data_IF_507592504899
#
_entry.id   IF_507592504899
#
_cell.length_a   1.000
_cell.length_b   1.000
_cell.length_c   1.000
_cell.angle_alpha   90.00
_cell.angle_beta   90.00
_cell.angle_gamma   90.00
#
_symmetry.space_group_name_H-M   'P 1'
#
loop_
_entity.id
_entity.type
_entity.pdbx_description
1 polymer ?
2 water ?
#
# COMPACT_ATOMS: atom_id res chain seq x y z
N UNK A 5 29.17 0.09 -5.90
CA UNK A 5 27.88 0.52 -5.25
C UNK A 5 26.71 0.50 -6.26
N UNK A 6 25.91 -0.56 -6.23
CA UNK A 6 24.82 -0.79 -7.22
C UNK A 6 23.54 -1.23 -6.51
N UNK A 7 22.41 -0.80 -7.06
CA UNK A 7 21.10 -1.05 -6.47
C UNK A 7 20.26 -1.98 -7.36
N UNK A 8 19.23 -2.59 -6.78
CA UNK A 8 18.29 -3.41 -7.54
C UNK A 8 17.22 -2.46 -8.08
N UNK A 9 16.83 -2.62 -9.36
CA UNK A 9 15.84 -1.68 -9.91
C UNK A 9 14.58 -1.65 -9.07
N UNK A 10 13.95 -0.47 -8.97
CA UNK A 10 12.72 -0.31 -8.21
C UNK A 10 11.58 -0.98 -8.98
N UNK A 11 10.74 -1.67 -8.27
CA UNK A 11 9.49 -2.20 -8.82
C UNK A 11 8.56 -1.02 -9.16
N UNK A 12 8.08 -0.97 -10.41
CA UNK A 12 7.24 0.14 -10.92
C UNK A 12 5.74 -0.12 -10.81
N UNK A 13 5.35 -1.27 -10.29
CA UNK A 13 3.96 -1.59 -10.01
C UNK A 13 3.38 -0.48 -9.11
N UNK A 14 2.22 0.09 -9.49
CA UNK A 14 1.61 1.23 -8.75
C UNK A 14 1.39 1.00 -7.24
N UNK A 15 1.00 -0.20 -6.86
CA UNK A 15 0.81 -0.55 -5.45
C UNK A 15 2.13 -0.51 -4.67
N UNK A 16 3.20 -1.07 -5.24
CA UNK A 16 4.52 -1.10 -4.58
C UNK A 16 5.04 0.33 -4.42
N UNK A 17 4.87 1.16 -5.45
CA UNK A 17 5.31 2.54 -5.37
C UNK A 17 4.61 3.25 -4.22
N UNK A 18 3.28 3.11 -4.15
CA UNK A 18 2.52 3.68 -3.04
C UNK A 18 3.05 3.21 -1.68
N UNK A 19 3.11 1.90 -1.48
CA UNK A 19 3.56 1.40 -0.20
C UNK A 19 4.96 1.92 0.15
N UNK A 20 5.82 2.02 -0.87
CA UNK A 20 7.18 2.47 -0.66
C UNK A 20 7.14 3.91 -0.19
N UNK A 21 6.22 4.68 -0.77
CA UNK A 21 6.04 6.08 -0.45
C UNK A 21 5.54 6.30 0.98
N UNK A 22 4.60 5.45 1.39
CA UNK A 22 4.10 5.44 2.75
C UNK A 22 5.23 5.31 3.76
N UNK A 23 6.15 4.38 3.53
CA UNK A 23 7.27 4.20 4.45
C UNK A 23 8.27 5.36 4.35
N UNK A 24 8.37 6.00 3.19
CA UNK A 24 9.27 7.13 3.05
C UNK A 24 8.70 8.40 3.74
N UNK A 25 7.37 8.45 3.87
CA UNK A 25 6.67 9.60 4.50
C UNK A 25 5.61 10.32 3.67
N UNK A 26 5.18 9.69 2.57
CA UNK A 26 4.15 10.29 1.74
C UNK A 26 3.07 9.26 1.38
N UNK A 27 1.84 9.54 1.83
CA UNK A 27 0.70 8.61 1.69
C UNK A 27 -0.46 9.28 0.96
N UNK A 28 -0.23 10.52 0.52
CA UNK A 28 -1.30 11.35 -0.05
C UNK A 28 -1.45 11.23 -1.57
N UNK A 29 -0.43 10.69 -2.24
CA UNK A 29 -0.37 10.57 -3.70
C UNK A 29 -0.41 9.12 -4.15
N UNK A 30 -1.20 8.80 -5.17
CA UNK A 30 -1.19 7.43 -5.67
C UNK A 30 -0.83 7.37 -7.15
N UNK A 31 -0.65 6.17 -7.67
CA UNK A 31 -0.21 5.96 -9.04
C UNK A 31 -1.20 5.11 -9.82
N UNK A 32 -1.44 5.49 -11.08
CA UNK A 32 -2.40 4.87 -11.98
C UNK A 32 -1.73 4.61 -13.34
N UNK A 33 -1.82 3.38 -13.85
CA UNK A 33 -1.15 3.03 -15.10
C UNK A 33 -1.70 3.86 -16.26
N UNK A 34 -0.78 4.30 -17.12
CA UNK A 34 -1.13 4.89 -18.40
C UNK A 34 -0.98 3.81 -19.46
N UNK A 35 -2.08 3.49 -20.14
CA UNK A 35 -2.12 2.39 -21.14
C UNK A 35 -1.70 2.84 -22.54
N UNK A 36 -1.53 4.15 -22.73
CA UNK A 36 -1.16 4.69 -24.02
C UNK A 36 -1.31 6.19 -23.98
N UNK A 37 -0.75 6.88 -24.97
CA UNK A 37 -0.73 8.34 -24.97
C UNK A 37 -1.73 9.01 -25.92
N UNK A 38 -2.48 8.25 -26.70
CA UNK A 38 -3.59 8.84 -27.45
C UNK A 38 -4.74 9.33 -26.54
N UNK A 39 -5.54 10.27 -27.06
CA UNK A 39 -6.56 10.98 -26.26
C UNK A 39 -7.56 10.06 -25.57
N UNK A 40 -8.03 9.06 -26.32
CA UNK A 40 -8.94 8.05 -25.82
C UNK A 40 -8.47 7.48 -24.49
N UNK A 41 -7.20 7.10 -24.41
CA UNK A 41 -6.64 6.42 -23.24
C UNK A 41 -6.27 7.41 -22.12
N UNK A 42 -5.80 8.59 -22.48
CA UNK A 42 -5.51 9.61 -21.48
C UNK A 42 -6.80 10.10 -20.83
N UNK A 43 -7.89 10.21 -21.59
CA UNK A 43 -9.19 10.52 -21.03
C UNK A 43 -9.57 9.61 -19.85
N UNK A 44 -8.98 8.40 -19.79
CA UNK A 44 -9.33 7.41 -18.76
C UNK A 44 -8.70 7.71 -17.43
N UNK A 45 -7.73 8.62 -17.42
CA UNK A 45 -6.94 8.90 -16.24
C UNK A 45 -7.71 9.86 -15.34
N UNK A 46 -7.79 9.56 -14.04
CA UNK A 46 -8.46 10.50 -13.14
C UNK A 46 -7.61 11.77 -12.90
N UNK A 47 -8.29 12.90 -12.79
CA UNK A 47 -7.70 14.22 -12.65
C UNK A 47 -7.96 14.68 -11.21
N UNK A 48 -7.24 15.72 -10.73
CA UNK A 48 -6.12 16.39 -11.38
C UNK A 48 -4.85 15.55 -11.31
N UNK A 49 -4.18 15.40 -12.46
CA UNK A 49 -2.90 14.70 -12.53
C UNK A 49 -1.79 15.64 -12.08
N UNK A 50 -0.97 15.14 -11.15
CA UNK A 50 0.04 15.95 -10.50
C UNK A 50 1.39 15.77 -11.15
N UNK A 51 1.59 14.64 -11.80
CA UNK A 51 2.86 14.35 -12.43
C UNK A 51 2.69 13.12 -13.28
N UNK A 52 3.71 12.82 -14.07
CA UNK A 52 3.75 11.58 -14.84
C UNK A 52 5.11 10.97 -14.65
N UNK A 53 5.15 9.69 -14.27
CA UNK A 53 6.39 8.94 -14.21
C UNK A 53 6.51 8.10 -15.49
N UNK A 54 7.70 8.02 -16.05
CA UNK A 54 7.91 7.39 -17.36
C UNK A 54 9.13 6.46 -17.28
N UNK A 55 8.95 5.21 -17.70
CA UNK A 55 10.08 4.28 -17.80
C UNK A 55 10.36 3.94 -19.27
N UNK A 56 11.63 3.98 -19.66
CA UNK A 56 12.02 3.59 -21.01
C UNK A 56 13.43 3.01 -20.98
N UNK A 57 13.80 2.24 -22.02
CA UNK A 57 15.10 1.58 -22.05
C UNK A 57 16.28 2.47 -22.49
N UNK A 58 17.50 2.04 -22.17
CA UNK A 58 18.75 2.79 -22.43
C UNK A 58 18.63 4.25 -21.98
N UNK A 75 13.72 29.01 -21.22
CA UNK A 75 14.97 29.47 -20.61
C UNK A 75 15.38 28.55 -19.46
N UNK A 76 16.64 28.69 -19.03
CA UNK A 76 17.24 27.87 -17.97
C UNK A 76 17.59 28.73 -16.75
N UNK A 77 16.60 28.92 -15.89
CA UNK A 77 16.83 29.26 -14.50
C UNK A 77 15.94 28.30 -13.72
N UNK A 78 16.55 27.49 -12.87
CA UNK A 78 15.84 26.47 -12.11
C UNK A 78 15.89 26.81 -10.62
N UNK A 79 15.60 28.06 -10.28
CA UNK A 79 15.59 28.51 -8.90
C UNK A 79 14.45 27.88 -8.11
N UNK A 80 13.33 27.63 -8.78
CA UNK A 80 12.15 27.11 -8.09
C UNK A 80 11.93 25.60 -8.25
N UNK A 81 12.90 24.86 -8.77
CA UNK A 81 12.70 23.42 -8.93
C UNK A 81 13.76 22.65 -8.15
N UNK A 82 13.31 21.63 -7.42
CA UNK A 82 14.19 20.81 -6.60
C UNK A 82 14.76 19.75 -7.52
N UNK A 83 16.10 19.66 -7.59
CA UNK A 83 16.78 18.72 -8.49
C UNK A 83 17.86 17.95 -7.72
N UNK A 84 17.99 16.66 -8.00
CA UNK A 84 19.02 15.81 -7.40
C UNK A 84 19.73 15.06 -8.50
N UNK A 85 21.07 15.06 -8.46
CA UNK A 85 21.89 14.27 -9.39
C UNK A 85 21.87 12.79 -8.98
N UNK A 86 21.88 11.92 -9.99
CA UNK A 86 21.90 10.49 -9.77
C UNK A 86 23.31 10.00 -9.97
N UNK A 87 23.86 9.35 -8.96
CA UNK A 87 25.18 8.76 -9.08
C UNK A 87 25.19 7.23 -9.02
N UNK A 88 24.09 6.62 -8.57
CA UNK A 88 23.98 5.17 -8.33
C UNK A 88 23.12 4.44 -9.39
N UNK A 89 23.72 3.47 -10.12
CA UNK A 89 22.93 2.72 -11.10
C UNK A 89 21.70 2.04 -10.48
N UNK A 90 20.56 2.15 -11.15
CA UNK A 90 19.29 1.59 -10.68
C UNK A 90 18.72 2.21 -9.41
N UNK A 91 19.30 3.31 -8.94
CA UNK A 91 18.61 4.11 -7.93
C UNK A 91 17.49 4.99 -8.53
N UNK A 92 17.35 4.98 -9.87
CA UNK A 92 16.51 5.98 -10.56
C UNK A 92 15.04 6.00 -10.12
N UNK A 93 14.50 4.84 -9.80
CA UNK A 93 13.16 4.79 -9.22
C UNK A 93 13.02 5.74 -8.04
N UNK A 94 14.01 5.69 -7.14
CA UNK A 94 14.00 6.51 -5.93
C UNK A 94 14.26 7.98 -6.25
N UNK A 95 15.28 8.26 -7.04
CA UNK A 95 15.49 9.60 -7.56
C UNK A 95 14.14 10.17 -8.06
N UNK A 96 13.32 9.35 -8.70
CA UNK A 96 12.09 9.88 -9.35
C UNK A 96 11.07 10.28 -8.28
N UNK A 97 11.02 9.47 -7.24
CA UNK A 97 10.16 9.71 -6.11
C UNK A 97 10.65 10.94 -5.33
N UNK A 98 11.98 11.07 -5.26
CA UNK A 98 12.62 12.26 -4.70
C UNK A 98 12.23 13.53 -5.51
N UNK A 99 12.45 13.51 -6.82
CA UNK A 99 12.08 14.61 -7.67
C UNK A 99 10.59 14.90 -7.55
N UNK A 100 9.78 13.86 -7.37
CA UNK A 100 8.34 14.02 -7.31
C UNK A 100 7.89 14.73 -6.04
N UNK A 101 8.17 14.14 -4.87
CA UNK A 101 7.62 14.69 -3.66
C UNK A 101 8.32 15.98 -3.28
N UNK A 102 9.59 16.08 -3.66
CA UNK A 102 10.37 17.29 -3.46
C UNK A 102 9.82 18.55 -4.13
N UNK A 103 9.17 18.37 -5.29
CA UNK A 103 8.55 19.48 -6.03
C UNK A 103 7.04 19.66 -5.79
N UNK A 104 6.42 18.74 -5.02
CA UNK A 104 5.01 18.84 -4.61
C UNK A 104 4.87 19.10 -3.10
N UNK A 105 6.00 19.37 -2.47
CA UNK A 105 6.08 19.65 -1.03
C UNK A 105 5.12 20.71 -0.51
N UNK A 106 4.80 21.74 -1.29
CA UNK A 106 3.84 22.75 -0.87
C UNK A 106 2.42 22.19 -0.87
N UNK A 107 2.13 21.28 -1.79
CA UNK A 107 0.75 20.89 -2.07
C UNK A 107 0.39 19.60 -1.35
N UNK A 108 1.35 18.69 -1.25
CA UNK A 108 1.19 17.46 -0.51
C UNK A 108 2.39 17.32 0.40
N UNK A 109 2.18 17.68 1.66
CA UNK A 109 3.24 17.75 2.66
C UNK A 109 3.64 16.34 3.10
N UNK A 110 4.90 16.22 3.54
CA UNK A 110 5.39 14.95 4.03
C UNK A 110 5.07 14.79 5.51
N UNK A 111 4.93 13.53 5.94
CA UNK A 111 4.83 13.22 7.34
C UNK A 111 6.01 13.84 8.11
N UNK A 112 5.69 14.56 9.17
CA UNK A 112 6.71 15.22 9.97
C UNK A 112 7.62 14.17 10.64
N UNK A 113 8.94 14.38 10.51
CA UNK A 113 9.98 13.50 11.04
C UNK A 113 10.03 12.11 10.37
N UNK A 114 9.66 12.04 9.09
CA UNK A 114 9.75 10.80 8.30
C UNK A 114 11.06 10.82 7.54
N UNK A 115 11.39 9.70 6.88
CA UNK A 115 12.68 9.59 6.23
C UNK A 115 12.87 10.72 5.19
N UNK A 116 11.85 10.93 4.36
CA UNK A 116 11.89 11.99 3.36
C UNK A 116 11.84 13.42 3.91
N UNK A 117 10.94 13.67 4.85
CA UNK A 117 10.92 14.98 5.51
C UNK A 117 12.31 15.35 6.05
N UNK A 118 12.95 14.40 6.75
CA UNK A 118 14.29 14.59 7.26
C UNK A 118 15.34 14.80 6.16
N UNK A 119 15.25 14.02 5.09
CA UNK A 119 16.20 14.14 3.98
C UNK A 119 16.11 15.51 3.30
N UNK A 120 14.88 15.90 2.93
CA UNK A 120 14.66 17.19 2.27
C UNK A 120 15.10 18.39 3.14
N UNK A 121 14.86 18.32 4.44
CA UNK A 121 15.32 19.37 5.33
C UNK A 121 16.85 19.41 5.40
N UNK A 122 17.46 18.23 5.46
CA UNK A 122 18.90 18.12 5.54
C UNK A 122 19.60 18.67 4.30
N UNK A 123 19.04 18.40 3.11
CA UNK A 123 19.70 18.79 1.87
C UNK A 123 19.12 20.07 1.25
N UNK A 124 18.17 20.69 1.96
CA UNK A 124 17.51 21.88 1.44
C UNK A 124 18.50 22.91 0.85
N UNK A 125 19.58 23.21 1.57
CA UNK A 125 20.56 24.24 1.14
C UNK A 125 21.66 23.69 0.21
N UNK A 126 21.55 22.44 -0.21
CA UNK A 126 22.62 21.77 -0.95
C UNK A 126 22.32 21.87 -2.43
N UNK A 127 23.38 21.79 -3.24
CA UNK A 127 23.27 21.78 -4.70
C UNK A 127 22.81 20.39 -5.14
N UNK A 128 22.40 20.27 -6.39
CA UNK A 128 21.96 18.97 -6.92
C UNK A 128 23.05 17.89 -6.78
N UNK A 129 24.32 18.33 -6.87
CA UNK A 129 25.50 17.44 -6.74
C UNK A 129 25.68 16.89 -5.33
N UNK A 130 25.71 17.76 -4.34
CA UNK A 130 25.85 17.32 -2.95
C UNK A 130 24.61 16.59 -2.45
N UNK A 131 23.43 16.97 -2.96
CA UNK A 131 22.21 16.21 -2.69
C UNK A 131 22.42 14.75 -3.08
N UNK A 132 22.91 14.57 -4.30
CA UNK A 132 23.13 13.25 -4.85
C UNK A 132 24.12 12.46 -4.01
N UNK A 133 25.17 13.12 -3.53
CA UNK A 133 26.16 12.48 -2.67
C UNK A 133 25.54 12.11 -1.33
N UNK A 134 24.72 12.99 -0.77
CA UNK A 134 23.98 12.65 0.46
C UNK A 134 23.14 11.39 0.34
N UNK A 135 22.54 11.17 -0.84
CA UNK A 135 21.72 9.97 -1.05
C UNK A 135 22.52 8.71 -0.82
N UNK A 136 23.69 8.63 -1.47
CA UNK A 136 24.70 7.59 -1.21
C UNK A 136 24.83 7.22 0.26
N UNK A 137 24.89 8.23 1.13
CA UNK A 137 25.09 8.00 2.57
C UNK A 137 23.81 7.82 3.37
N UNK A 138 22.65 7.61 2.71
CA UNK A 138 21.37 7.50 3.44
C UNK A 138 20.87 6.06 3.56
N UNK A 139 21.18 5.45 4.69
CA UNK A 139 20.90 4.05 4.95
C UNK A 139 19.40 3.76 4.86
N UNK A 140 18.61 4.60 5.53
CA UNK A 140 17.15 4.42 5.53
C UNK A 140 16.59 4.24 4.16
N UNK A 141 16.93 5.13 3.24
CA UNK A 141 16.34 5.12 1.90
C UNK A 141 16.83 3.87 1.14
N UNK A 142 18.14 3.67 1.12
CA UNK A 142 18.70 2.45 0.51
C UNK A 142 18.02 1.18 1.03
N UNK A 143 17.84 1.08 2.33
CA UNK A 143 17.15 -0.07 2.93
C UNK A 143 15.70 -0.16 2.44
N UNK A 144 14.96 0.95 2.53
CA UNK A 144 13.55 0.95 2.19
C UNK A 144 13.40 0.65 0.72
N UNK A 145 14.23 1.29 -0.11
CA UNK A 145 14.33 0.95 -1.54
C UNK A 145 14.33 -0.57 -1.78
N UNK A 146 15.22 -1.28 -1.12
CA UNK A 146 15.37 -2.74 -1.39
C UNK A 146 14.34 -3.63 -0.68
N UNK A 147 13.38 -3.00 0.00
CA UNK A 147 12.10 -3.64 0.36
C UNK A 147 11.05 -3.50 -0.77
N UNK A 148 11.24 -2.57 -1.70
CA UNK A 148 10.27 -2.40 -2.79
C UNK A 148 10.91 -2.50 -4.17
N UNK A 149 12.00 -3.26 -4.24
CA UNK A 149 12.72 -3.48 -5.49
C UNK A 149 12.22 -4.76 -6.18
N UNK A 150 12.71 -5.01 -7.39
CA UNK A 150 12.30 -6.19 -8.16
C UNK A 150 13.02 -7.41 -7.64
N UNK A 151 12.63 -8.59 -8.10
CA UNK A 151 13.32 -9.80 -7.63
C UNK A 151 14.63 -9.97 -8.38
N UNK A 152 15.56 -10.75 -7.78
CA UNK A 152 16.85 -11.01 -8.41
C UNK A 152 17.21 -12.50 -8.34
N UNK A 153 17.14 -13.17 -9.49
CA UNK A 153 17.43 -14.62 -9.60
C UNK A 153 18.87 -14.85 -10.06
N UNK A 154 19.41 -13.83 -10.71
CA UNK A 154 20.73 -13.86 -11.32
C UNK A 154 21.27 -12.45 -11.40
N UNK A 155 22.56 -12.33 -11.71
CA UNK A 155 23.21 -11.02 -11.71
C UNK A 155 22.60 -10.07 -12.73
N UNK A 156 22.06 -10.59 -13.83
CA UNK A 156 21.40 -9.74 -14.84
C UNK A 156 20.15 -8.98 -14.36
N UNK A 157 19.63 -9.33 -13.18
CA UNK A 157 18.53 -8.57 -12.58
C UNK A 157 19.00 -7.33 -11.81
N UNK A 158 20.27 -7.30 -11.41
CA UNK A 158 20.84 -6.11 -10.77
C UNK A 158 21.89 -5.39 -11.60
N UNK A 159 22.62 -6.13 -12.44
CA UNK A 159 23.66 -5.54 -13.29
C UNK A 159 23.14 -5.07 -14.65
N UNK A 160 21.95 -5.53 -15.03
CA UNK A 160 21.31 -5.00 -16.24
C UNK A 160 20.54 -3.71 -15.91
N UNK A 161 21.21 -2.58 -16.08
CA UNK A 161 20.61 -1.26 -15.92
C UNK A 161 20.10 -0.76 -17.27
N UNK A 162 19.01 -1.33 -17.76
CA UNK A 162 18.49 -0.92 -19.07
C UNK A 162 17.33 0.09 -18.99
N UNK A 163 16.33 -0.17 -18.15
CA UNK A 163 15.17 0.72 -18.04
C UNK A 163 15.45 1.87 -17.06
N UNK A 164 14.85 3.04 -17.29
CA UNK A 164 15.16 4.27 -16.56
C UNK A 164 13.89 5.01 -16.19
N UNK A 165 13.81 5.54 -14.98
CA UNK A 165 12.67 6.34 -14.54
C UNK A 165 12.98 7.79 -14.74
N UNK A 166 12.04 8.53 -15.31
CA UNK A 166 12.07 9.98 -15.25
C UNK A 166 10.69 10.51 -14.88
N UNK A 167 10.61 11.78 -14.52
CA UNK A 167 9.36 12.35 -14.06
C UNK A 167 9.10 13.74 -14.63
N UNK A 168 7.83 14.02 -14.86
CA UNK A 168 7.36 15.31 -15.34
C UNK A 168 6.42 15.86 -14.26
N UNK A 169 6.68 17.09 -13.87
CA UNK A 169 5.88 17.78 -12.88
C UNK A 169 5.51 19.14 -13.45
N UNK A 170 4.42 19.72 -12.94
CA UNK A 170 4.01 21.07 -13.32
C UNK A 170 4.51 22.04 -12.26
N UNK A 171 5.40 22.95 -12.63
CA UNK A 171 5.95 23.93 -11.68
C UNK A 171 5.75 25.32 -12.25
N UNK A 172 4.92 26.10 -11.58
CA UNK A 172 4.56 27.45 -12.02
C UNK A 172 4.10 27.53 -13.47
N UNK A 173 3.23 26.60 -13.83
CA UNK A 173 2.60 26.59 -15.17
C UNK A 173 3.49 26.06 -16.25
N UNK A 174 4.60 25.42 -15.87
CA UNK A 174 5.62 24.93 -16.79
C UNK A 174 5.76 23.43 -16.59
N UNK A 175 5.74 22.66 -17.69
CA UNK A 175 6.06 21.23 -17.63
C UNK A 175 7.56 21.05 -17.53
N UNK A 176 8.04 20.59 -16.38
CA UNK A 176 9.46 20.34 -16.13
C UNK A 176 9.78 18.83 -16.12
N UNK A 177 10.64 18.40 -17.05
CA UNK A 177 11.17 17.04 -17.00
C UNK A 177 12.35 16.90 -16.05
N UNK A 178 12.27 15.93 -15.13
CA UNK A 178 13.33 15.72 -14.14
C UNK A 178 14.01 14.34 -14.28
N UNK A 179 15.30 14.38 -14.61
CA UNK A 179 16.16 13.20 -14.88
C UNK A 179 17.55 13.38 -14.24
N UNK A 180 17.88 12.58 -13.24
CA UNK A 180 19.18 12.69 -12.50
C UNK A 180 20.48 12.52 -13.28
N UNK A 181 20.38 11.99 -14.50
CA UNK A 181 21.57 11.75 -15.32
C UNK A 181 21.93 13.04 -16.07
N UNK A 182 20.94 13.87 -16.35
CA UNK A 182 21.20 15.15 -16.99
C UNK A 182 21.70 16.14 -15.96
N UNK A 183 22.30 17.23 -16.42
CA UNK A 183 22.95 18.20 -15.54
C UNK A 183 21.97 19.15 -14.89
N UNK A 184 20.78 19.24 -15.47
CA UNK A 184 19.78 20.14 -14.92
C UNK A 184 18.41 19.67 -15.36
N UNK A 185 17.35 20.19 -14.72
CA UNK A 185 16.02 19.90 -15.25
C UNK A 185 15.89 20.39 -16.70
N UNK A 186 14.97 19.78 -17.45
CA UNK A 186 14.67 20.22 -18.80
C UNK A 186 13.29 20.88 -18.77
N UNK A 187 13.25 22.20 -18.98
CA UNK A 187 12.00 22.95 -19.01
C UNK A 187 11.36 22.78 -20.39
N UNK A 188 10.11 22.35 -20.47
CA UNK A 188 9.49 22.07 -21.76
C UNK A 188 8.59 23.15 -22.33
N UNK A 189 7.31 23.19 -21.95
CA UNK A 189 6.44 24.32 -22.31
C UNK A 189 5.49 24.72 -21.18
N UNK A 190 4.74 25.78 -21.42
CA UNK A 190 3.70 26.20 -20.50
C UNK A 190 2.51 25.25 -20.59
N UNK A 191 1.67 25.28 -19.56
CA UNK A 191 0.53 24.40 -19.51
C UNK A 191 -0.40 24.81 -18.36
N UNK A 192 -1.43 24.00 -18.14
CA UNK A 192 -2.28 24.20 -16.99
C UNK A 192 -2.76 22.87 -16.44
N UNK A 193 -3.46 22.91 -15.31
CA UNK A 193 -4.07 21.73 -14.71
C UNK A 193 -4.76 20.85 -15.73
N UNK A 194 -5.75 21.38 -16.42
CA UNK A 194 -6.56 20.58 -17.35
C UNK A 194 -5.70 19.89 -18.39
N UNK A 195 -4.67 20.59 -18.88
CA UNK A 195 -3.90 20.21 -20.06
C UNK A 195 -2.60 19.47 -19.78
N UNK A 196 -2.20 19.41 -18.51
CA UNK A 196 -0.88 18.87 -18.13
C UNK A 196 -0.67 17.44 -18.65
N UNK A 197 -1.60 16.53 -18.33
CA UNK A 197 -1.47 15.12 -18.79
C UNK A 197 -1.29 15.01 -20.29
N UNK A 198 -2.02 15.85 -21.03
CA UNK A 198 -2.05 15.79 -22.50
C UNK A 198 -0.81 16.44 -23.13
N UNK A 199 -0.43 17.61 -22.65
CA UNK A 199 0.81 18.23 -23.11
C UNK A 199 2.01 17.32 -22.81
N UNK A 200 1.97 16.68 -21.65
CA UNK A 200 3.01 15.73 -21.26
C UNK A 200 3.09 14.51 -22.20
N UNK A 201 1.93 13.99 -22.59
CA UNK A 201 1.87 12.87 -23.53
C UNK A 201 2.52 13.21 -24.87
N UNK A 202 2.21 14.40 -25.38
CA UNK A 202 2.81 14.89 -26.63
C UNK A 202 4.32 14.97 -26.50
N UNK A 203 4.81 15.52 -25.39
CA UNK A 203 6.24 15.57 -25.17
C UNK A 203 6.83 14.15 -25.17
N UNK A 204 6.18 13.21 -24.49
CA UNK A 204 6.74 11.84 -24.40
C UNK A 204 6.77 11.19 -25.78
N UNK A 205 5.66 11.29 -26.51
CA UNK A 205 5.60 10.76 -27.89
C UNK A 205 6.69 11.30 -28.83
N UNK A 206 6.85 12.62 -28.89
CA UNK A 206 7.82 13.22 -29.81
C UNK A 206 9.26 13.11 -29.33
N UNK A 207 9.50 13.23 -28.03
CA UNK A 207 10.87 13.17 -27.51
C UNK A 207 11.38 11.73 -27.34
N UNK A 208 10.51 10.77 -27.05
CA UNK A 208 10.96 9.40 -26.75
C UNK A 208 10.40 8.31 -27.66
N UNK A 209 9.09 8.25 -27.79
CA UNK A 209 8.45 7.13 -28.49
C UNK A 209 8.73 7.11 -30.01
N UNK A 210 8.25 8.12 -30.71
CA UNK A 210 8.41 8.19 -32.17
C UNK A 210 9.86 8.48 -32.58
N UNK A 211 10.61 9.11 -31.69
CA UNK A 211 12.04 9.34 -31.89
C UNK A 211 12.86 8.03 -31.81
N UNK A 212 12.28 7.01 -31.17
CA UNK A 212 12.92 5.70 -31.09
C UNK A 212 12.67 4.88 -32.36
N UNK A 213 13.74 4.38 -32.98
CA UNK A 213 13.67 3.61 -34.22
C UNK A 213 13.35 2.14 -33.96
N UNK A 214 12.34 1.87 -33.14
CA UNK A 214 11.88 0.51 -32.88
C UNK A 214 10.60 0.54 -32.06
N UNK A 215 10.12 -0.64 -31.67
CA UNK A 215 8.98 -0.77 -30.76
C UNK A 215 9.39 -0.42 -29.32
N UNK A 216 9.43 0.88 -29.00
CA UNK A 216 9.86 1.35 -27.66
C UNK A 216 8.87 0.87 -26.59
N UNK A 217 9.22 -0.22 -25.91
CA UNK A 217 8.41 -0.71 -24.80
C UNK A 217 8.66 0.15 -23.56
N UNK A 218 7.76 1.10 -23.37
CA UNK A 218 7.82 2.04 -22.28
C UNK A 218 6.72 1.66 -21.30
N UNK A 219 6.75 2.24 -20.12
CA UNK A 219 5.56 2.27 -19.27
C UNK A 219 5.43 3.66 -18.67
N UNK A 220 4.22 4.00 -18.27
CA UNK A 220 3.97 5.32 -17.74
C UNK A 220 2.97 5.20 -16.61
N UNK A 221 3.09 6.11 -15.64
CA UNK A 221 2.15 6.21 -14.54
C UNK A 221 1.75 7.69 -14.30
N UNK A 222 0.46 7.95 -14.15
CA UNK A 222 -0.02 9.28 -13.70
C UNK A 222 -0.04 9.30 -12.18
N UNK A 223 0.44 10.38 -11.58
CA UNK A 223 0.31 10.57 -10.13
C UNK A 223 -0.90 11.46 -9.83
N UNK A 224 -1.80 10.94 -9.00
CA UNK A 224 -3.03 11.65 -8.68
C UNK A 224 -3.24 11.69 -7.17
N UNK A 225 -4.09 12.61 -6.69
CA UNK A 225 -4.39 12.59 -5.26
C UNK A 225 -5.06 11.32 -4.83
N UNK A 226 -4.68 10.88 -3.63
CA UNK A 226 -5.21 9.68 -3.02
C UNK A 226 -6.66 9.84 -2.57
N UNK A 227 -7.07 11.07 -2.30
CA UNK A 227 -8.43 11.37 -1.83
C UNK A 227 -8.98 12.68 -2.42
N UNK A 228 -10.30 12.89 -2.28
CA UNK A 228 -10.90 14.24 -2.16
C UNK A 228 -12.35 14.20 -1.65
N UNK B 4 -5.95 -29.15 -4.29
CA UNK B 4 -4.51 -28.82 -4.07
C UNK B 4 -4.30 -27.38 -3.53
N UNK B 5 -5.36 -26.77 -2.98
CA UNK B 5 -5.47 -25.31 -2.88
C UNK B 5 -4.90 -24.67 -1.60
N UNK B 6 -3.77 -23.99 -1.72
CA UNK B 6 -3.06 -23.33 -0.61
C UNK B 6 -2.78 -21.89 -1.05
N UNK B 7 -2.95 -20.95 -0.12
CA UNK B 7 -2.68 -19.53 -0.42
C UNK B 7 -1.37 -19.12 0.26
N UNK B 8 -0.79 -18.03 -0.23
CA UNK B 8 0.33 -17.37 0.45
C UNK B 8 -0.20 -16.53 1.62
N UNK B 9 0.48 -16.56 2.76
CA UNK B 9 0.06 -15.77 3.93
C UNK B 9 -0.08 -14.27 3.62
N UNK B 10 -1.11 -13.64 4.17
CA UNK B 10 -1.39 -12.24 3.90
C UNK B 10 -0.35 -11.40 4.63
N UNK B 11 0.02 -10.27 4.03
CA UNK B 11 0.92 -9.32 4.65
C UNK B 11 0.10 -8.55 5.69
N UNK B 12 0.59 -8.46 6.92
CA UNK B 12 -0.18 -7.86 8.02
C UNK B 12 0.30 -6.45 8.33
N UNK B 13 1.28 -5.99 7.57
CA UNK B 13 1.64 -4.59 7.53
C UNK B 13 0.39 -3.73 7.37
N UNK B 14 0.19 -2.73 8.26
CA UNK B 14 -1.01 -1.89 8.27
C UNK B 14 -1.27 -1.12 6.98
N UNK B 15 -0.23 -0.63 6.34
CA UNK B 15 -0.40 0.00 5.03
C UNK B 15 -0.84 -1.01 3.97
N UNK B 16 -0.31 -2.22 4.04
CA UNK B 16 -0.71 -3.26 3.07
C UNK B 16 -2.16 -3.60 3.32
N UNK B 17 -2.53 -3.81 4.57
CA UNK B 17 -3.90 -4.20 4.89
C UNK B 17 -4.89 -3.16 4.38
N UNK B 18 -4.62 -1.90 4.72
CA UNK B 18 -5.40 -0.78 4.19
C UNK B 18 -5.53 -0.73 2.66
N UNK B 19 -4.41 -0.81 1.94
CA UNK B 19 -4.47 -0.71 0.48
C UNK B 19 -5.30 -1.88 -0.07
N UNK B 20 -5.12 -3.05 0.55
CA UNK B 20 -5.81 -4.25 0.10
C UNK B 20 -7.27 -4.04 0.29
N UNK B 21 -7.63 -3.38 1.40
CA UNK B 21 -9.02 -3.16 1.75
C UNK B 21 -9.69 -2.17 0.78
N UNK B 22 -8.93 -1.14 0.39
CA UNK B 22 -9.39 -0.18 -0.60
C UNK B 22 -9.74 -0.85 -1.92
N UNK B 23 -8.87 -1.73 -2.39
CA UNK B 23 -9.10 -2.54 -3.60
C UNK B 23 -10.33 -3.46 -3.50
N UNK B 24 -10.61 -3.94 -2.30
CA UNK B 24 -11.71 -4.84 -2.10
C UNK B 24 -13.03 -4.08 -2.06
N UNK B 25 -12.95 -2.78 -1.76
CA UNK B 25 -14.13 -1.89 -1.61
C UNK B 25 -14.34 -1.21 -0.26
N UNK B 26 -13.31 -1.18 0.60
CA UNK B 26 -13.41 -0.48 1.89
C UNK B 26 -12.21 0.44 2.17
N UNK B 27 -12.48 1.74 2.27
CA UNK B 27 -11.46 2.77 2.45
C UNK B 27 -11.62 3.57 3.75
N UNK B 28 -12.66 3.28 4.52
CA UNK B 28 -13.03 4.07 5.68
C UNK B 28 -12.43 3.62 7.01
N UNK B 29 -11.81 2.44 7.03
CA UNK B 29 -11.19 1.88 8.22
C UNK B 29 -9.68 1.71 7.99
N UNK B 30 -8.87 2.14 8.95
CA UNK B 30 -7.43 1.94 8.84
C UNK B 30 -6.94 1.16 10.04
N UNK B 31 -5.65 0.82 10.05
CA UNK B 31 -5.07 -0.08 11.05
C UNK B 31 -3.88 0.55 11.78
N UNK B 32 -3.76 0.24 13.06
CA UNK B 32 -2.75 0.80 13.95
C UNK B 32 -2.15 -0.32 14.77
N UNK B 33 -0.82 -0.40 14.83
CA UNK B 33 -0.17 -1.49 15.56
C UNK B 33 -0.45 -1.36 17.03
N UNK B 34 -0.69 -2.50 17.66
CA UNK B 34 -0.83 -2.59 19.08
C UNK B 34 0.50 -3.15 19.53
N UNK B 35 1.20 -2.40 20.37
CA UNK B 35 2.52 -2.80 20.86
C UNK B 35 2.49 -3.56 22.16
N UNK B 36 1.30 -3.74 22.73
CA UNK B 36 1.15 -4.52 23.97
C UNK B 36 -0.23 -4.29 24.58
N UNK B 37 -0.60 -5.15 25.54
CA UNK B 37 -1.96 -5.15 26.04
C UNK B 37 -2.16 -4.62 27.46
N UNK B 38 -1.08 -4.14 28.11
CA UNK B 38 -1.27 -3.43 29.38
C UNK B 38 -1.86 -2.03 29.11
N UNK B 39 -2.45 -1.43 30.12
CA UNK B 39 -3.21 -0.18 29.95
C UNK B 39 -2.38 0.95 29.33
N UNK B 40 -1.15 1.09 29.82
CA UNK B 40 -0.20 2.07 29.30
C UNK B 40 -0.22 2.10 27.77
N UNK B 41 0.01 0.92 27.16
CA UNK B 41 0.15 0.80 25.72
C UNK B 41 -1.21 0.91 25.02
N UNK B 42 -2.25 0.37 25.65
CA UNK B 42 -3.59 0.45 25.07
C UNK B 42 -4.15 1.86 25.14
N UNK B 43 -3.76 2.62 26.18
CA UNK B 43 -4.18 4.02 26.34
C UNK B 43 -3.80 4.90 25.13
N UNK B 44 -2.85 4.42 24.32
CA UNK B 44 -2.28 5.20 23.22
C UNK B 44 -2.96 4.98 21.87
N UNK B 45 -3.87 4.00 21.80
CA UNK B 45 -4.56 3.70 20.57
C UNK B 45 -5.67 4.73 20.38
N UNK B 46 -5.75 5.37 19.19
CA UNK B 46 -6.85 6.31 18.96
C UNK B 46 -8.21 5.61 19.02
N UNK B 47 -9.21 6.36 19.49
CA UNK B 47 -10.58 5.87 19.66
C UNK B 47 -11.48 6.55 18.63
N UNK B 48 -12.64 5.96 18.33
CA UNK B 48 -13.16 4.69 18.76
C UNK B 48 -12.57 3.51 17.97
N UNK B 49 -12.11 2.51 18.69
CA UNK B 49 -11.57 1.30 18.08
C UNK B 49 -12.75 0.44 17.70
N UNK B 50 -12.76 -0.03 16.46
CA UNK B 50 -13.90 -0.78 15.95
C UNK B 50 -13.63 -2.27 15.97
N UNK B 51 -12.37 -2.67 16.00
CA UNK B 51 -12.05 -4.09 15.99
C UNK B 51 -10.63 -4.29 16.42
N UNK B 52 -10.32 -5.51 16.83
CA UNK B 52 -8.94 -5.91 17.02
C UNK B 52 -8.66 -7.11 16.16
N UNK B 53 -7.64 -7.01 15.31
CA UNK B 53 -7.12 -8.13 14.53
C UNK B 53 -5.92 -8.73 15.26
N UNK B 54 -5.93 -10.04 15.50
CA UNK B 54 -4.90 -10.69 16.32
C UNK B 54 -4.19 -11.74 15.48
N UNK B 55 -2.86 -11.79 15.58
CA UNK B 55 -2.08 -12.83 14.91
C UNK B 55 -1.23 -13.59 15.91
N UNK B 56 -1.27 -14.92 15.86
CA UNK B 56 -0.44 -15.78 16.70
C UNK B 56 -0.16 -17.06 15.95
N UNK B 57 0.76 -17.89 16.45
CA UNK B 57 1.10 -19.10 15.72
C UNK B 57 0.38 -20.35 16.26
N UNK B 58 0.60 -21.49 15.61
CA UNK B 58 0.20 -22.78 16.17
C UNK B 58 1.25 -23.83 15.82
N UNK B 76 -25.68 -21.39 21.15
CA UNK B 76 -25.77 -19.94 21.34
C UNK B 76 -26.39 -19.30 20.10
N UNK B 77 -26.99 -18.11 20.27
CA UNK B 77 -27.55 -17.36 19.14
C UNK B 77 -26.52 -16.39 18.54
N UNK B 78 -26.43 -16.43 17.22
CA UNK B 78 -25.75 -15.41 16.43
C UNK B 78 -26.49 -15.24 15.11
N UNK B 79 -27.81 -15.05 15.19
CA UNK B 79 -28.58 -14.55 14.06
C UNK B 79 -28.05 -13.20 13.62
N UNK B 80 -27.46 -12.45 14.56
CA UNK B 80 -26.93 -11.12 14.27
C UNK B 80 -25.46 -11.02 13.80
N UNK B 81 -24.71 -12.12 13.74
CA UNK B 81 -23.31 -12.00 13.36
C UNK B 81 -23.06 -12.68 12.02
N UNK B 82 -22.19 -12.08 11.22
CA UNK B 82 -21.85 -12.61 9.91
C UNK B 82 -20.64 -13.49 10.10
N UNK B 83 -20.77 -14.77 9.75
CA UNK B 83 -19.70 -15.72 9.94
C UNK B 83 -19.41 -16.47 8.63
N UNK B 84 -18.12 -16.73 8.35
CA UNK B 84 -17.68 -17.53 7.17
C UNK B 84 -16.64 -18.59 7.59
N UNK B 85 -16.78 -19.81 7.04
CA UNK B 85 -15.86 -20.90 7.32
C UNK B 85 -14.61 -20.72 6.49
N UNK B 86 -13.48 -21.13 7.06
CA UNK B 86 -12.22 -21.10 6.37
C UNK B 86 -11.97 -22.50 5.89
N UNK B 87 -11.87 -22.66 4.57
CA UNK B 87 -11.46 -23.95 4.03
C UNK B 87 -10.05 -23.95 3.40
N UNK B 88 -9.48 -22.78 3.12
CA UNK B 88 -8.17 -22.64 2.44
C UNK B 88 -7.03 -22.22 3.39
N UNK B 89 -5.98 -23.06 3.54
CA UNK B 89 -4.84 -22.67 4.37
C UNK B 89 -4.17 -21.34 3.96
N UNK B 90 -3.89 -20.49 4.95
CA UNK B 90 -3.29 -19.15 4.76
C UNK B 90 -4.16 -18.13 4.08
N UNK B 91 -5.43 -18.42 3.85
CA UNK B 91 -6.39 -17.39 3.49
C UNK B 91 -6.92 -16.60 4.72
N UNK B 92 -6.46 -16.93 5.92
CA UNK B 92 -7.08 -16.42 7.14
C UNK B 92 -7.03 -14.91 7.22
N UNK B 93 -5.99 -14.32 6.67
CA UNK B 93 -5.93 -12.89 6.59
C UNK B 93 -7.14 -12.32 5.87
N UNK B 94 -7.49 -12.93 4.73
CA UNK B 94 -8.64 -12.50 3.96
C UNK B 94 -9.92 -12.81 4.73
N UNK B 95 -9.98 -13.99 5.33
CA UNK B 95 -11.11 -14.31 6.18
C UNK B 95 -11.30 -13.24 7.26
N UNK B 96 -10.23 -12.78 7.88
CA UNK B 96 -10.35 -11.79 8.99
C UNK B 96 -10.98 -10.48 8.48
N UNK B 97 -10.63 -10.12 7.26
CA UNK B 97 -11.07 -8.86 6.66
C UNK B 97 -12.52 -8.98 6.25
N UNK B 98 -12.87 -10.17 5.77
CA UNK B 98 -14.23 -10.50 5.48
C UNK B 98 -15.08 -10.40 6.77
N UNK B 99 -14.67 -11.08 7.84
CA UNK B 99 -15.39 -11.03 9.06
C UNK B 99 -15.52 -9.60 9.58
N UNK B 100 -14.47 -8.80 9.39
CA UNK B 100 -14.45 -7.43 9.89
C UNK B 100 -15.49 -6.57 9.16
N UNK B 101 -15.38 -6.52 7.84
CA UNK B 101 -16.17 -5.56 7.09
C UNK B 101 -17.62 -5.98 7.01
N UNK B 102 -17.84 -7.30 6.97
CA UNK B 102 -19.17 -7.90 6.94
C UNK B 102 -19.99 -7.62 8.19
N UNK B 103 -19.30 -7.46 9.32
CA UNK B 103 -19.93 -7.12 10.60
C UNK B 103 -19.91 -5.62 10.90
N UNK B 104 -19.27 -4.83 10.06
CA UNK B 104 -19.29 -3.38 10.22
C UNK B 104 -20.04 -2.71 9.09
N UNK B 105 -20.74 -3.51 8.31
CA UNK B 105 -21.53 -3.06 7.16
C UNK B 105 -22.44 -1.86 7.43
N UNK B 106 -23.13 -1.80 8.56
CA UNK B 106 -24.02 -0.65 8.81
C UNK B 106 -23.21 0.59 9.12
N UNK B 107 -22.20 0.41 9.96
CA UNK B 107 -21.45 1.54 10.47
C UNK B 107 -20.54 2.06 9.34
N UNK B 108 -19.91 1.14 8.60
CA UNK B 108 -18.98 1.49 7.54
C UNK B 108 -19.34 0.75 6.26
N UNK B 109 -20.05 1.44 5.36
CA UNK B 109 -20.54 0.81 4.14
C UNK B 109 -19.44 0.56 3.12
N UNK B 110 -19.62 -0.49 2.33
CA UNK B 110 -18.71 -0.77 1.23
C UNK B 110 -19.07 0.06 0.01
N UNK B 111 -18.07 0.33 -0.81
CA UNK B 111 -18.29 0.94 -2.11
C UNK B 111 -19.26 0.09 -2.92
N UNK B 112 -20.28 0.72 -3.49
CA UNK B 112 -21.25 -0.03 -4.28
C UNK B 112 -20.57 -0.68 -5.49
N UNK B 113 -20.92 -1.93 -5.75
CA UNK B 113 -20.40 -2.71 -6.88
C UNK B 113 -18.91 -3.10 -6.77
N UNK B 114 -18.30 -2.89 -5.60
CA UNK B 114 -16.90 -3.28 -5.39
C UNK B 114 -16.84 -4.78 -5.19
N UNK B 115 -15.63 -5.34 -5.04
CA UNK B 115 -15.50 -6.79 -4.93
C UNK B 115 -16.27 -7.30 -3.71
N UNK B 116 -16.11 -6.61 -2.58
CA UNK B 116 -16.77 -7.01 -1.32
C UNK B 116 -18.27 -6.71 -1.33
N UNK B 117 -18.68 -5.59 -1.91
CA UNK B 117 -20.09 -5.30 -1.96
C UNK B 117 -20.80 -6.44 -2.70
N UNK B 118 -20.22 -6.88 -3.82
CA UNK B 118 -20.78 -7.96 -4.63
C UNK B 118 -20.75 -9.30 -3.89
N UNK B 119 -19.65 -9.59 -3.20
CA UNK B 119 -19.54 -10.87 -2.50
C UNK B 119 -20.58 -11.00 -1.37
N UNK B 120 -20.66 -9.98 -0.52
CA UNK B 120 -21.63 -10.01 0.59
C UNK B 120 -23.08 -10.08 0.10
N UNK B 121 -23.41 -9.41 -1.00
CA UNK B 121 -24.75 -9.52 -1.57
C UNK B 121 -25.02 -10.96 -2.02
N UNK B 122 -24.12 -11.48 -2.85
CA UNK B 122 -24.25 -12.84 -3.34
C UNK B 122 -24.41 -13.89 -2.24
N UNK B 123 -23.65 -13.79 -1.16
CA UNK B 123 -23.70 -14.80 -0.12
C UNK B 123 -24.58 -14.43 1.08
N UNK B 124 -25.29 -13.30 0.98
CA UNK B 124 -26.13 -12.85 2.10
C UNK B 124 -26.97 -13.98 2.71
N UNK B 125 -27.71 -14.70 1.86
CA UNK B 125 -28.65 -15.76 2.27
C UNK B 125 -28.00 -17.12 2.58
N UNK B 126 -26.68 -17.23 2.52
CA UNK B 126 -25.99 -18.52 2.64
C UNK B 126 -25.44 -18.74 4.05
N UNK B 127 -25.25 -20.02 4.37
CA UNK B 127 -24.64 -20.46 5.62
C UNK B 127 -23.14 -20.19 5.59
N UNK B 128 -22.50 -20.19 6.75
CA UNK B 128 -21.05 -19.99 6.84
C UNK B 128 -20.29 -21.00 6.00
N UNK B 129 -20.88 -22.18 5.81
CA UNK B 129 -20.29 -23.26 5.01
C UNK B 129 -20.34 -23.00 3.49
N UNK B 130 -21.49 -22.58 2.97
CA UNK B 130 -21.59 -22.21 1.55
C UNK B 130 -20.79 -20.93 1.26
N UNK B 131 -20.88 -19.97 2.17
CA UNK B 131 -20.01 -18.79 2.11
C UNK B 131 -18.55 -19.20 1.94
N UNK B 132 -18.10 -20.05 2.85
CA UNK B 132 -16.78 -20.62 2.80
C UNK B 132 -16.44 -21.21 1.45
N UNK B 133 -17.37 -21.96 0.87
CA UNK B 133 -17.14 -22.56 -0.46
C UNK B 133 -17.16 -21.51 -1.57
N UNK B 134 -18.09 -20.56 -1.52
CA UNK B 134 -18.08 -19.45 -2.48
C UNK B 134 -16.76 -18.70 -2.49
N UNK B 135 -16.08 -18.61 -1.35
CA UNK B 135 -14.79 -17.91 -1.32
C UNK B 135 -13.77 -18.64 -2.18
N UNK B 136 -13.74 -19.97 -2.07
CA UNK B 136 -12.95 -20.85 -2.95
C UNK B 136 -13.09 -20.52 -4.44
N UNK B 137 -14.31 -20.23 -4.90
CA UNK B 137 -14.56 -19.94 -6.32
C UNK B 137 -14.42 -18.47 -6.71
N UNK B 138 -14.03 -17.59 -5.80
CA UNK B 138 -14.01 -16.17 -6.14
C UNK B 138 -12.63 -15.71 -6.63
N UNK B 139 -12.50 -15.58 -7.94
CA UNK B 139 -11.21 -15.27 -8.56
C UNK B 139 -10.71 -13.87 -8.16
N UNK B 140 -11.61 -12.89 -8.12
CA UNK B 140 -11.23 -11.51 -7.79
C UNK B 140 -10.52 -11.42 -6.45
N UNK B 141 -11.08 -12.05 -5.43
CA UNK B 141 -10.54 -11.96 -4.09
C UNK B 141 -9.23 -12.76 -4.00
N UNK B 142 -9.22 -13.93 -4.63
CA UNK B 142 -8.03 -14.76 -4.65
C UNK B 142 -6.87 -13.99 -5.27
N UNK B 143 -7.15 -13.32 -6.40
CA UNK B 143 -6.14 -12.52 -7.09
C UNK B 143 -5.71 -11.30 -6.24
N UNK B 144 -6.66 -10.57 -5.71
CA UNK B 144 -6.35 -9.39 -4.91
C UNK B 144 -5.54 -9.78 -3.68
N UNK B 145 -5.93 -10.86 -3.01
CA UNK B 145 -5.16 -11.36 -1.86
C UNK B 145 -3.66 -11.46 -2.21
N UNK B 146 -3.33 -12.13 -3.30
CA UNK B 146 -1.93 -12.35 -3.67
C UNK B 146 -1.20 -11.16 -4.34
N UNK B 147 -1.87 -10.01 -4.43
CA UNK B 147 -1.17 -8.73 -4.67
C UNK B 147 -0.80 -8.04 -3.33
N UNK B 148 -1.09 -8.69 -2.21
CA UNK B 148 -0.79 -8.16 -0.88
C UNK B 148 -0.39 -9.28 0.07
N UNK B 149 0.16 -10.35 -0.50
CA UNK B 149 0.61 -11.47 0.31
C UNK B 149 2.09 -11.24 0.64
N UNK B 150 2.68 -12.16 1.39
CA UNK B 150 4.07 -12.01 1.82
C UNK B 150 5.03 -12.52 0.78
N UNK B 151 6.31 -12.22 0.99
CA UNK B 151 7.37 -12.68 0.10
C UNK B 151 7.30 -14.20 0.02
N UNK B 152 7.69 -14.75 -1.13
CA UNK B 152 7.87 -16.20 -1.30
C UNK B 152 9.20 -16.47 -1.98
N UNK B 153 10.22 -16.83 -1.18
CA UNK B 153 11.57 -17.21 -1.68
C UNK B 153 11.68 -18.71 -1.91
N UNK B 154 10.86 -19.47 -1.20
CA UNK B 154 10.92 -20.90 -1.24
C UNK B 154 9.59 -21.44 -0.76
N UNK B 155 9.43 -22.77 -0.77
CA UNK B 155 8.14 -23.38 -0.44
C UNK B 155 7.72 -23.12 1.01
N UNK B 156 8.68 -23.07 1.93
CA UNK B 156 8.39 -22.74 3.33
C UNK B 156 7.50 -21.49 3.50
N UNK B 157 7.66 -20.49 2.63
CA UNK B 157 6.96 -19.23 2.76
C UNK B 157 5.45 -19.33 2.46
N UNK B 158 5.05 -20.45 1.86
CA UNK B 158 3.63 -20.74 1.67
C UNK B 158 3.15 -22.04 2.33
N UNK B 159 4.05 -23.02 2.51
CA UNK B 159 3.68 -24.29 3.13
C UNK B 159 3.83 -24.33 4.66
N UNK B 160 4.54 -23.36 5.24
CA UNK B 160 4.78 -23.37 6.69
C UNK B 160 3.45 -23.24 7.50
N UNK B 161 2.59 -22.31 7.09
CA UNK B 161 1.26 -22.07 7.70
C UNK B 161 1.24 -22.03 9.25
N UNK B 162 2.16 -21.28 9.84
CA UNK B 162 2.22 -21.14 11.30
C UNK B 162 1.30 -20.05 11.85
N UNK B 163 1.36 -18.86 11.26
CA UNK B 163 0.61 -17.70 11.74
C UNK B 163 -0.88 -17.85 11.48
N UNK B 164 -1.72 -17.20 12.32
CA UNK B 164 -3.17 -17.22 12.11
C UNK B 164 -3.83 -15.90 12.49
N UNK B 165 -4.72 -15.41 11.63
CA UNK B 165 -5.48 -14.17 11.91
C UNK B 165 -6.82 -14.54 12.50
N UNK B 166 -7.19 -13.83 13.55
CA UNK B 166 -8.57 -13.86 14.04
C UNK B 166 -8.96 -12.43 14.35
N UNK B 167 -10.25 -12.18 14.41
CA UNK B 167 -10.73 -10.82 14.67
C UNK B 167 -11.78 -10.75 15.78
N UNK B 168 -11.70 -9.68 16.57
CA UNK B 168 -12.69 -9.34 17.58
C UNK B 168 -13.42 -8.06 17.15
N UNK B 169 -14.74 -8.12 17.11
CA UNK B 169 -15.58 -6.96 16.80
C UNK B 169 -16.62 -6.81 17.91
N UNK B 170 -17.23 -5.64 18.03
CA UNK B 170 -18.30 -5.44 19.00
C UNK B 170 -19.64 -5.51 18.29
N UNK B 171 -20.51 -6.45 18.68
CA UNK B 171 -21.83 -6.59 18.05
C UNK B 171 -22.92 -6.60 19.10
N UNK B 172 -23.81 -5.61 19.03
CA UNK B 172 -24.89 -5.41 20.00
C UNK B 172 -24.44 -5.60 21.44
N UNK B 173 -23.39 -4.87 21.78
CA UNK B 173 -22.87 -4.81 23.15
C UNK B 173 -21.94 -5.93 23.54
N UNK B 174 -21.74 -6.92 22.66
CA UNK B 174 -20.94 -8.11 23.02
C UNK B 174 -19.65 -8.23 22.21
N UNK B 175 -18.57 -8.65 22.87
CA UNK B 175 -17.30 -8.95 22.19
C UNK B 175 -17.38 -10.33 21.55
N UNK B 176 -17.37 -10.34 20.22
CA UNK B 176 -17.48 -11.55 19.44
C UNK B 176 -16.11 -11.89 18.78
N UNK B 177 -15.56 -13.05 19.13
CA UNK B 177 -14.41 -13.58 18.43
C UNK B 177 -14.81 -14.34 17.14
N UNK B 178 -14.14 -14.01 16.05
CA UNK B 178 -14.45 -14.61 14.75
C UNK B 178 -13.20 -15.28 14.17
N UNK B 179 -13.29 -16.61 14.10
CA UNK B 179 -12.23 -17.50 13.67
C UNK B 179 -12.79 -18.55 12.69
N UNK B 180 -12.35 -18.52 11.45
CA UNK B 180 -12.94 -19.40 10.41
C UNK B 180 -12.72 -20.90 10.58
N UNK B 181 -11.74 -21.26 11.39
CA UNK B 181 -11.42 -22.65 11.68
C UNK B 181 -12.41 -23.29 12.65
N UNK B 182 -13.15 -22.50 13.40
CA UNK B 182 -14.12 -23.03 14.36
C UNK B 182 -15.48 -23.20 13.70
N UNK B 183 -16.37 -23.87 14.41
CA UNK B 183 -17.70 -24.20 13.90
C UNK B 183 -18.65 -23.00 13.92
N UNK B 184 -18.41 -22.07 14.85
CA UNK B 184 -19.29 -20.93 15.03
C UNK B 184 -18.51 -19.77 15.65
N UNK B 185 -19.11 -18.56 15.64
CA UNK B 185 -18.50 -17.46 16.40
C UNK B 185 -18.39 -17.79 17.90
N UNK B 186 -17.38 -17.22 18.55
CA UNK B 186 -17.23 -17.38 20.00
C UNK B 186 -17.59 -16.05 20.67
N UNK B 187 -18.59 -16.10 21.55
CA UNK B 187 -19.07 -14.92 22.24
C UNK B 187 -18.42 -14.80 23.61
N UNK B 188 -17.71 -13.70 23.86
CA UNK B 188 -16.99 -13.54 25.11
C UNK B 188 -17.80 -12.83 26.17
N UNK B 189 -17.89 -11.51 26.15
CA UNK B 189 -18.64 -10.82 27.19
C UNK B 189 -19.28 -9.54 26.69
N UNK B 190 -20.11 -8.95 27.53
CA UNK B 190 -20.65 -7.62 27.25
C UNK B 190 -19.53 -6.60 27.38
N UNK B 191 -19.73 -5.47 26.70
CA UNK B 191 -18.77 -4.39 26.71
C UNK B 191 -19.45 -3.10 26.23
N UNK B 192 -18.67 -2.02 26.20
CA UNK B 192 -19.13 -0.80 25.55
C UNK B 192 -18.01 -0.19 24.71
N UNK B 193 -18.36 0.79 23.90
CA UNK B 193 -17.39 1.45 23.03
C UNK B 193 -16.07 1.80 23.70
N UNK B 194 -16.14 2.36 24.91
CA UNK B 194 -14.95 2.87 25.59
C UNK B 194 -14.06 1.78 26.14
N UNK B 195 -14.65 0.64 26.52
CA UNK B 195 -13.95 -0.44 27.19
C UNK B 195 -13.64 -1.61 26.28
N UNK B 196 -14.03 -1.51 25.02
CA UNK B 196 -13.91 -2.61 24.09
C UNK B 196 -12.44 -3.01 23.88
N UNK B 197 -11.58 -2.02 23.62
CA UNK B 197 -10.16 -2.28 23.42
C UNK B 197 -9.56 -3.04 24.60
N UNK B 198 -9.94 -2.62 25.81
CA UNK B 198 -9.34 -3.13 27.04
C UNK B 198 -9.89 -4.52 27.44
N UNK B 199 -11.22 -4.67 27.35
CA UNK B 199 -11.87 -5.96 27.55
C UNK B 199 -11.31 -6.97 26.55
N UNK B 200 -11.05 -6.52 25.33
CA UNK B 200 -10.50 -7.39 24.29
C UNK B 200 -9.08 -7.81 24.61
N UNK B 201 -8.28 -6.88 25.11
CA UNK B 201 -6.92 -7.18 25.54
C UNK B 201 -6.89 -8.20 26.68
N UNK B 202 -7.80 -8.07 27.64
CA UNK B 202 -7.90 -9.06 28.71
C UNK B 202 -8.22 -10.43 28.11
N UNK B 203 -9.16 -10.51 27.18
CA UNK B 203 -9.50 -11.78 26.55
C UNK B 203 -8.26 -12.35 25.88
N UNK B 204 -7.53 -11.51 25.16
CA UNK B 204 -6.33 -11.98 24.45
C UNK B 204 -5.26 -12.49 25.43
N UNK B 205 -5.00 -11.74 26.51
CA UNK B 205 -4.05 -12.19 27.56
C UNK B 205 -4.39 -13.58 28.10
N UNK B 206 -5.63 -13.75 28.57
CA UNK B 206 -6.03 -14.97 29.27
C UNK B 206 -6.25 -16.17 28.32
N UNK B 207 -6.71 -15.93 27.09
CA UNK B 207 -6.92 -17.05 26.17
C UNK B 207 -5.70 -17.42 25.31
N UNK B 208 -4.78 -16.49 25.10
CA UNK B 208 -3.71 -16.72 24.13
C UNK B 208 -2.31 -16.48 24.69
N UNK B 209 -2.07 -15.31 25.25
CA UNK B 209 -0.73 -14.96 25.74
C UNK B 209 -0.32 -15.78 26.97
N UNK B 210 -1.22 -15.88 27.93
CA UNK B 210 -0.95 -16.51 29.22
C UNK B 210 -1.33 -18.01 29.22
N UNK B 211 -2.08 -18.43 28.22
CA UNK B 211 -2.40 -19.84 28.01
C UNK B 211 -1.36 -20.39 27.01
N UNK B 212 -0.10 -20.24 27.38
CA UNK B 212 1.02 -20.56 26.49
C UNK B 212 2.33 -20.66 27.29
N UNK B 213 2.99 -21.81 27.21
CA UNK B 213 4.22 -22.06 27.98
C UNK B 213 5.40 -21.29 27.38
N UNK B 214 5.42 -21.21 26.05
CA UNK B 214 6.48 -20.51 25.32
C UNK B 214 6.20 -19.00 25.37
N UNK B 215 7.17 -18.22 24.89
CA UNK B 215 6.98 -16.78 24.67
C UNK B 215 7.27 -16.49 23.19
N UNK B 216 6.43 -17.04 22.32
CA UNK B 216 6.56 -16.85 20.86
C UNK B 216 5.87 -15.55 20.48
N UNK B 217 6.21 -15.03 19.31
CA UNK B 217 5.65 -13.79 18.78
C UNK B 217 4.12 -13.87 18.59
N UNK B 218 3.47 -12.75 18.87
CA UNK B 218 2.11 -12.49 18.44
C UNK B 218 2.14 -11.04 18.00
N UNK B 219 1.27 -10.66 17.06
CA UNK B 219 1.09 -9.25 16.73
C UNK B 219 -0.39 -8.92 16.80
N UNK B 220 -0.72 -7.64 16.73
CA UNK B 220 -2.07 -7.19 16.92
C UNK B 220 -2.28 -5.80 16.34
N UNK B 221 -3.43 -5.58 15.71
CA UNK B 221 -3.79 -4.28 15.18
C UNK B 221 -5.18 -3.82 15.70
N UNK B 222 -5.31 -2.52 15.93
CA UNK B 222 -6.59 -1.91 16.25
C UNK B 222 -7.15 -1.35 14.96
N UNK B 223 -8.45 -1.53 14.73
CA UNK B 223 -9.12 -0.97 13.55
C UNK B 223 -9.88 0.30 13.96
N UNK B 224 -9.58 1.41 13.29
CA UNK B 224 -10.19 2.70 13.65
C UNK B 224 -10.70 3.45 12.43
N UNK B 225 -11.53 4.47 12.65
CA UNK B 225 -11.98 5.27 11.51
C UNK B 225 -10.84 5.99 10.84
N UNK B 226 -10.97 6.10 9.52
CA UNK B 226 -9.98 6.74 8.69
C UNK B 226 -10.03 8.27 8.89
N UNK B 227 -11.23 8.83 9.05
CA UNK B 227 -11.43 10.20 9.55
C UNK B 227 -10.76 11.26 8.65
#
# INVERSE_FOLDING_TARGET
MAKNDIWTPLESNPDSLYLYSCKLGQSKLKFVDIYGFNNDLLDMIPQPVQAVIFLYPVNDNIVSENNTNDKHNLKENFDNVWFIKQYIPNSCGTIALLHLYGNLRNKFELDKDSVLDDFFNKVNEMSAEKRGQELKNNKSIENLHHEFCGQVENRDDILDVDTHFIVFVQIEGKIIELDGRKDHPTVHCFTNGDNFLYDTGKIIQDKFIEKCKDDLRFSALAVIPNDNFDII
MAKNDIWTPLESNPDSLYLYSCKLGQSKLKFVDIYGFNNDLLDMIPQPVQAVIFLYPVNDNIVSENNTNDKHNLKENFDNVWFIKQYIPNSCGTIALLHLYGNLRNKFELDKDSVLDDFFNKVNEMSAEKRGQELKNNKSIENLHHEFCGQVENRDDILDVDTHFIVFVQIEGKIIELDGRKDHPTVHCFTNGDNFLYDTGKIIQDKFIEKCKDDLRFSALAVIPNDNFDII
#
